data_IF_416653449340
#
_entry.id   IF_416653449340
#
_cell.length_a   1.000
_cell.length_b   1.000
_cell.length_c   1.000
_cell.angle_alpha   90.00
_cell.angle_beta   90.00
_cell.angle_gamma   90.00
#
_symmetry.space_group_name_H-M   'P 1'
#
loop_
_entity.id
_entity.type
_entity.pdbx_description
1 polymer ?
#
# COMPACT_ATOMS: atom_id res chain seq x y z
N UNK A 1 37.80 42.36 -42.51
CA UNK A 1 39.09 41.92 -43.96
C UNK A 1 39.61 43.05 -43.64
N UNK A 2 41.43 42.47 -43.42
CA UNK A 2 42.23 43.24 -43.10
C UNK A 2 42.74 43.73 -44.77
N UNK A 3 43.36 45.07 -44.93
CA UNK A 3 43.58 44.76 -46.55
C UNK A 3 44.77 44.47 -46.88
N UNK A 4 45.13 44.03 -47.86
CA UNK A 4 46.12 42.80 -48.26
C UNK A 4 47.62 43.39 -47.80
N UNK A 5 47.36 44.45 -47.86
CA UNK A 5 48.77 45.02 -47.70
C UNK A 5 49.61 45.05 -46.01
N UNK A 6 48.20 44.99 -44.97
CA UNK A 6 48.59 44.71 -43.80
C UNK A 6 48.78 43.35 -43.26
N UNK A 7 47.90 42.61 -44.06
CA UNK A 7 48.35 40.78 -44.39
C UNK A 7 49.56 40.33 -45.12
N UNK A 8 50.17 41.20 -46.02
CA UNK A 8 51.23 41.00 -46.93
C UNK A 8 52.82 41.23 -45.55
N UNK A 9 51.99 42.77 -44.87
CA UNK A 9 53.53 43.60 -44.23
C UNK A 9 53.30 42.16 -42.75
N UNK A 10 52.31 41.95 -41.92
CA UNK A 10 52.19 40.93 -41.12
C UNK A 10 52.87 39.54 -41.44
N UNK A 11 52.39 39.01 -42.26
CA UNK A 11 54.07 37.65 -43.24
C UNK A 11 55.08 38.04 -43.06
N UNK A 12 55.42 39.15 -44.31
CA UNK A 12 56.48 39.76 -44.19
C UNK A 12 57.25 39.56 -42.52
N UNK A 13 56.87 39.85 -41.75
CA UNK A 13 57.61 39.83 -40.43
C UNK A 13 57.10 39.04 -39.67
N UNK A 14 56.61 37.76 -39.99
CA UNK A 14 56.46 36.62 -39.36
C UNK A 14 57.99 35.66 -39.97
N UNK A 15 58.40 36.25 -41.03
CA UNK A 15 59.81 35.80 -41.47
C UNK A 15 59.30 34.77 -42.88
N UNK A 16 57.94 34.78 -43.65
CA UNK A 16 57.80 33.89 -44.53
C UNK A 16 58.46 34.18 -45.72
N UNK A 17 58.47 32.89 -46.76
CA UNK A 17 59.29 33.66 -47.93
C UNK A 17 58.91 34.19 -48.32
N UNK A 18 60.06 35.12 -49.22
CA UNK A 18 59.89 35.95 -50.45
C UNK A 18 58.94 35.83 -50.99
N UNK A 19 57.77 36.01 -50.85
CA UNK A 19 56.44 36.57 -51.64
C UNK A 19 56.61 37.67 -52.89
N UNK A 20 55.93 37.81 -53.92
CA UNK A 20 55.69 38.95 -54.60
C UNK A 20 54.45 39.64 -53.63
N UNK A 21 54.14 41.25 -54.05
CA UNK A 21 52.86 41.45 -53.49
C UNK A 21 51.71 40.60 -54.09
N UNK A 22 52.06 41.21 -55.48
CA UNK A 22 51.34 40.18 -56.70
C UNK A 22 50.72 38.81 -55.90
N UNK A 23 51.64 37.50 -56.16
CA UNK A 23 51.19 36.44 -55.80
C UNK A 23 50.40 36.35 -54.29
N UNK A 24 50.07 37.28 -53.25
CA UNK A 24 49.41 37.49 -52.62
C UNK A 24 48.40 37.88 -52.63
N UNK A 25 48.26 38.79 -53.72
CA UNK A 25 46.64 39.45 -53.62
C UNK A 25 46.34 38.02 -54.48
N UNK A 26 47.02 37.05 -55.32
CA UNK A 26 46.17 35.97 -56.05
C UNK A 26 45.81 34.94 -55.01
N UNK A 27 46.39 34.70 -54.05
CA UNK A 27 46.03 34.00 -53.10
C UNK A 27 45.25 34.67 -51.98
N UNK A 28 45.06 35.45 -51.58
CA UNK A 28 44.06 36.51 -50.84
C UNK A 28 42.38 36.61 -51.63
N UNK A 29 42.40 35.39 -52.27
CA UNK A 29 40.29 35.23 -52.65
C UNK A 29 40.10 33.63 -52.07
N UNK A 30 38.68 34.07 -51.60
CA UNK A 30 38.05 32.83 -51.09
C UNK A 30 38.50 32.50 -49.60
N UNK A 31 38.47 31.23 -49.35
CA UNK A 31 38.78 30.18 -48.16
C UNK A 31 40.11 31.04 -47.60
N UNK A 32 40.99 30.64 -48.50
CA UNK A 32 42.86 30.98 -48.25
C UNK A 32 42.84 32.50 -48.04
N UNK A 33 41.53 33.64 -48.46
CA UNK A 33 41.91 34.73 -47.69
C UNK A 33 41.24 34.99 -45.88
N UNK A 34 40.52 33.84 -45.12
CA UNK A 34 40.57 33.94 -44.16
C UNK A 34 41.47 33.08 -43.51
N UNK A 35 41.94 32.04 -43.96
CA UNK A 35 43.24 31.68 -43.34
C UNK A 35 44.24 32.23 -43.37
N UNK A 36 44.73 33.64 -44.07
CA UNK A 36 46.00 34.26 -44.15
C UNK A 36 45.66 35.20 -43.67
N UNK A 37 44.41 35.65 -43.04
CA UNK A 37 43.93 36.64 -41.82
C UNK A 37 43.94 36.23 -40.79
N UNK A 38 43.70 35.19 -40.49
CA UNK A 38 43.93 34.18 -39.27
C UNK A 38 45.54 33.99 -38.96
N UNK A 39 46.15 33.62 -39.77
CA UNK A 39 47.49 32.89 -39.89
C UNK A 39 48.09 34.57 -39.19
N UNK A 40 47.77 35.85 -39.90
CA UNK A 40 48.48 37.12 -39.87
C UNK A 40 47.92 37.72 -38.69
N UNK A 41 46.72 37.71 -37.42
CA UNK A 41 46.47 38.00 -36.42
C UNK A 41 46.49 37.58 -35.77
N UNK A 42 47.28 35.71 -35.67
CA UNK A 42 47.06 35.04 -34.24
C UNK A 42 48.96 34.76 -34.16
N UNK A 43 49.56 34.71 -35.21
CA UNK A 43 50.80 34.71 -35.37
C UNK A 43 51.68 35.95 -34.80
N UNK A 44 51.24 37.11 -34.33
CA UNK A 44 51.57 38.47 -33.29
C UNK A 44 52.83 37.38 -32.60
N UNK A 45 52.27 36.47 -31.79
CA UNK A 45 53.09 35.90 -30.81
C UNK A 45 54.37 35.74 -31.32
N UNK A 46 54.36 34.67 -32.20
CA UNK A 46 55.89 34.75 -32.76
C UNK A 46 56.87 35.90 -33.25
N UNK A 47 56.14 37.11 -33.21
CA UNK A 47 56.61 38.33 -32.95
C UNK A 47 57.66 38.71 -32.18
N UNK A 48 57.05 38.42 -31.03
CA UNK A 48 57.49 38.60 -29.65
C UNK A 48 58.66 37.84 -29.11
N UNK A 49 58.30 36.26 -30.03
CA UNK A 49 58.92 34.96 -29.37
C UNK A 49 60.29 35.64 -30.26
N UNK A 50 60.22 36.19 -31.78
CA UNK A 50 61.67 36.44 -32.44
C UNK A 50 62.24 37.26 -32.06
N UNK A 51 61.55 38.23 -31.16
CA UNK A 51 62.18 39.64 -30.83
C UNK A 51 62.51 39.34 -29.82
N UNK A 52 62.69 38.29 -28.39
CA UNK A 52 62.57 37.53 -27.19
C UNK A 52 63.79 37.03 -27.59
N UNK A 53 63.64 36.22 -28.32
CA UNK A 53 65.25 35.07 -29.21
C UNK A 53 66.29 36.13 -29.53
N UNK A 54 66.05 37.22 -30.14
CA UNK A 54 67.04 38.15 -30.74
C UNK A 54 67.26 39.34 -29.34
N UNK A 55 66.49 39.02 -28.21
CA UNK A 55 67.20 39.72 -26.72
C UNK A 55 68.40 38.88 -26.10
N UNK A 56 67.94 38.01 -26.26
CA UNK A 56 68.52 36.59 -25.32
C UNK A 56 69.88 35.77 -26.13
N UNK A 57 69.80 36.05 -26.96
CA UNK A 57 71.00 36.09 -27.99
C UNK A 57 71.44 37.21 -27.97
N UNK A 58 71.70 38.57 -28.40
CA UNK A 58 72.53 39.48 -28.16
C UNK A 58 73.08 39.44 -26.50
N UNK A 59 71.94 39.63 -25.18
CA UNK A 59 72.51 38.95 -24.15
C UNK A 59 73.62 37.68 -24.00
N UNK A 60 73.11 36.97 -24.75
CA UNK A 60 74.28 35.86 -24.45
C UNK A 60 75.38 36.06 -25.59
N UNK A 61 75.55 36.58 -26.31
CA UNK A 61 76.94 37.64 -27.08
C UNK A 61 77.65 38.63 -26.32
N UNK A 62 76.91 39.55 -25.07
CA UNK A 62 77.63 40.50 -24.86
C UNK A 62 78.06 40.01 -23.53
N UNK A 63 77.11 38.84 -22.53
CA UNK A 63 77.91 38.29 -21.38
C UNK A 63 79.49 37.28 -21.82
N UNK A 64 79.42 36.99 -23.56
CA UNK A 64 79.89 36.05 -23.96
C UNK A 64 81.56 37.11 -24.44
N UNK A 65 81.39 38.24 -24.56
CA UNK A 65 82.03 39.47 -24.85
C UNK A 65 82.58 40.37 -23.72
N UNK A 66 81.90 40.17 -22.74
CA UNK A 66 82.25 41.27 -21.68
C UNK A 66 82.95 40.31 -20.25
N UNK A 67 83.60 38.90 -20.46
CA UNK A 67 84.20 38.08 -19.71
C UNK A 67 85.74 37.36 -19.89
N UNK A 68 85.91 37.84 -21.00
CA UNK A 68 87.05 37.20 -21.98
C UNK A 68 88.92 37.96 -21.22
N UNK A 69 88.40 38.88 -20.48
CA UNK A 69 89.70 40.01 -20.51
C UNK A 69 89.90 39.56 -18.55
N UNK A 70 89.76 38.60 -18.08
CA UNK A 70 90.06 38.19 -16.55
C UNK A 70 90.06 36.91 -16.36
N UNK A 71 90.35 36.22 -16.83
CA UNK A 71 90.09 34.51 -16.93
C UNK A 71 91.57 33.52 -17.01
N UNK A 72 92.56 34.05 -17.23
CA UNK A 72 93.67 33.47 -16.91
C UNK A 72 94.04 33.14 -15.44
N UNK A 73 93.34 33.41 -14.62
CA UNK A 73 93.54 33.09 -13.07
C UNK A 73 92.43 32.13 -12.20
N UNK A 74 91.48 31.97 -12.90
CA UNK A 74 90.37 31.22 -12.32
C UNK A 74 90.63 29.57 -12.75
N UNK A 75 90.69 28.68 -10.98
CA UNK A 75 90.82 27.58 -11.50
C UNK A 75 89.48 26.79 -11.82
N UNK A 76 90.01 26.09 -12.74
CA UNK A 76 89.15 25.66 -13.57
C UNK A 76 88.35 24.09 -13.06
N UNK A 77 88.83 23.82 -12.12
CA UNK A 77 88.05 23.09 -10.61
C UNK A 77 86.90 23.71 -9.61
N UNK A 78 87.28 24.96 -9.78
CA UNK A 78 86.43 26.39 -9.33
C UNK A 78 85.23 26.35 -10.11
N UNK A 79 85.50 26.94 -11.30
CA UNK A 79 84.13 26.71 -12.34
C UNK A 79 83.29 25.32 -12.43
N UNK A 80 84.08 24.39 -12.65
CA UNK A 80 83.37 23.20 -12.84
C UNK A 80 82.61 23.08 -11.42
N UNK A 81 83.23 23.05 -10.23
CA UNK A 81 82.40 22.99 -9.08
C UNK A 81 81.06 23.69 -9.10
N UNK A 82 81.21 25.30 -9.22
CA UNK A 82 79.84 26.24 -9.43
C UNK A 82 78.87 25.56 -10.79
N UNK A 83 79.23 24.93 -11.84
CA UNK A 83 78.33 24.49 -12.26
C UNK A 83 77.86 23.03 -11.97
N UNK A 84 78.46 22.18 -11.17
CA UNK A 84 78.12 21.01 -10.73
C UNK A 84 76.72 21.37 -9.70
N UNK A 85 77.32 22.54 -8.55
CA UNK A 85 76.50 22.92 -7.59
C UNK A 85 75.64 23.84 -8.52
N UNK A 86 75.40 24.36 -9.64
CA UNK A 86 74.11 24.65 -10.23
C UNK A 86 73.18 23.72 -10.73
N UNK A 87 73.76 23.00 -11.34
CA UNK A 87 73.01 21.75 -11.90
C UNK A 87 72.31 20.82 -10.33
N UNK A 88 73.08 20.92 -9.47
CA UNK A 88 72.41 20.21 -8.38
C UNK A 88 71.36 21.28 -7.95
N UNK A 89 71.22 22.58 -7.87
CA UNK A 89 70.04 23.63 -7.43
C UNK A 89 69.00 23.19 -8.36
N UNK A 90 69.20 23.23 -9.90
CA UNK A 90 68.52 22.98 -11.48
C UNK A 90 67.37 21.05 -10.58
N UNK A 91 68.58 20.42 -10.36
CA UNK A 91 67.62 19.38 -10.04
C UNK A 91 67.09 19.10 -8.91
N UNK A 92 67.23 19.80 -7.80
CA UNK A 92 66.30 19.99 -6.68
C UNK A 92 64.92 20.76 -7.02
N UNK A 93 65.39 21.96 -7.68
CA UNK A 93 63.74 22.70 -7.85
C UNK A 93 63.32 22.00 -8.99
N UNK A 94 63.53 21.08 -10.05
CA UNK A 94 63.46 20.00 -11.31
C UNK A 94 62.47 18.83 -10.14
N UNK A 95 63.13 18.40 -9.23
CA UNK A 95 62.52 17.42 -8.34
C UNK A 95 61.20 17.90 -7.37
N UNK A 96 61.22 19.02 -6.55
CA UNK A 96 60.51 19.94 -6.06
C UNK A 96 59.26 19.95 -6.91
N UNK A 97 59.05 20.75 -7.87
CA UNK A 97 58.11 20.83 -8.98
C UNK A 97 57.41 19.30 -9.31
N UNK A 98 58.35 18.15 -9.71
CA UNK A 98 57.38 17.01 -9.97
C UNK A 98 56.43 16.70 -8.30
N UNK A 99 57.21 17.03 -7.26
CA UNK A 99 56.46 16.38 -5.89
C UNK A 99 55.08 17.25 -6.01
N UNK A 100 55.48 18.30 -6.58
CA UNK A 100 54.18 19.38 -6.39
C UNK A 100 53.64 19.32 -7.38
N UNK A 101 53.53 18.54 -8.30
CA UNK A 101 53.43 18.16 -9.79
C UNK A 101 52.26 16.64 -9.56
N UNK A 102 53.10 15.82 -8.61
CA UNK A 102 52.48 14.79 -8.18
C UNK A 102 51.02 14.97 -7.00
N UNK A 103 51.75 15.42 -6.22
CA UNK A 103 50.70 15.95 -5.15
C UNK A 103 49.61 16.63 -5.21
N UNK A 104 49.34 17.46 -6.48
CA UNK A 104 48.41 18.19 -6.96
C UNK A 104 47.77 16.77 -8.14
N UNK A 105 48.11 15.96 -8.73
CA UNK A 105 47.76 14.69 -8.82
C UNK A 105 46.90 13.64 -8.19
N UNK A 106 47.21 13.42 -6.68
CA UNK A 106 47.07 12.90 -5.94
C UNK A 106 45.84 13.61 -5.20
N UNK A 107 45.65 14.52 -4.98
CA UNK A 107 44.67 15.85 -4.97
C UNK A 107 43.69 15.61 -5.80
N UNK A 108 44.00 15.85 -6.60
CA UNK A 108 42.74 15.25 -7.80
C UNK A 108 41.91 14.50 -8.14
N UNK A 109 42.56 13.50 -7.98
CA UNK A 109 42.17 12.12 -8.05
C UNK A 109 41.91 11.55 -6.83
N UNK A 110 41.86 11.88 -5.51
CA UNK A 110 41.05 12.06 -4.64
C UNK A 110 39.92 12.92 -4.23
N UNK A 111 39.63 13.97 -5.34
CA UNK A 111 38.82 14.82 -5.42
C UNK A 111 37.41 13.97 -6.44
N UNK A 112 37.95 13.14 -7.38
CA UNK A 112 36.96 12.70 -8.13
C UNK A 112 37.01 10.92 -7.54
N UNK A 113 37.48 10.68 -6.83
CA UNK A 113 36.89 9.64 -5.98
C UNK A 113 35.52 9.81 -5.02
N UNK A 114 35.77 10.79 -4.58
CA UNK A 114 35.25 11.43 -3.32
C UNK A 114 33.25 11.87 -4.13
N UNK A 115 34.04 12.29 -5.26
CA UNK A 115 32.70 12.05 -6.75
C UNK A 115 32.15 11.06 -7.00
N UNK A 116 32.84 10.28 -7.52
CA UNK A 116 32.66 8.74 -7.74
C UNK A 116 31.90 7.94 -6.94
N UNK A 117 31.97 8.55 -5.67
CA UNK A 117 31.63 7.95 -4.43
C UNK A 117 30.17 8.21 -3.91
N UNK A 118 30.15 9.58 -4.05
CA UNK A 118 28.86 10.59 -3.75
C UNK A 118 27.76 10.02 -4.90
N UNK A 119 28.29 9.94 -6.54
CA UNK A 119 27.02 9.89 -7.53
C UNK A 119 26.91 7.75 -7.54
N UNK A 120 27.62 7.40 -6.90
CA UNK A 120 27.28 5.92 -6.69
C UNK A 120 26.24 5.75 -5.24
N UNK A 121 26.57 6.50 -4.54
CA UNK A 121 25.66 6.73 -3.31
C UNK A 121 24.03 7.27 -3.69
N UNK A 122 23.72 8.49 -4.50
CA UNK A 122 22.83 8.87 -5.27
C UNK A 122 22.00 7.78 -5.80
N UNK A 123 23.03 7.29 -6.80
CA UNK A 123 22.45 6.42 -8.13
C UNK A 123 21.80 4.88 -7.07
N UNK A 124 22.52 4.55 -6.09
CA UNK A 124 21.99 3.65 -4.97
C UNK A 124 20.55 3.77 -4.21
N UNK A 125 20.64 5.31 -3.79
CA UNK A 125 19.10 5.81 -3.67
C UNK A 125 18.15 6.28 -4.91
N UNK A 126 18.82 6.48 -5.52
CA UNK A 126 17.95 6.25 -7.32
C UNK A 126 17.10 5.34 -7.07
N UNK A 127 17.84 4.20 -7.25
CA UNK A 127 17.27 2.82 -7.12
C UNK A 127 16.92 2.00 -6.40
N UNK A 128 16.90 2.30 -4.90
CA UNK A 128 16.07 2.12 -4.20
C UNK A 128 15.00 2.99 -3.89
N UNK A 129 14.61 4.12 -4.48
CA UNK A 129 13.48 4.63 -4.60
C UNK A 129 12.96 4.18 -5.54
N UNK A 130 13.13 4.40 -6.81
CA UNK A 130 12.55 3.32 -8.00
C UNK A 130 11.79 2.03 -7.73
N UNK A 131 12.74 1.15 -6.76
CA UNK A 131 12.67 -0.02 -6.34
C UNK A 131 10.75 -0.22 -5.44
N UNK A 132 11.31 1.01 -4.33
CA UNK A 132 10.08 0.90 -3.17
C UNK A 132 8.48 2.06 -4.39
N UNK A 133 8.84 2.10 -5.37
CA UNK A 133 7.52 3.05 -6.01
C UNK A 133 7.04 1.74 -7.03
N UNK A 134 7.93 1.21 -7.36
CA UNK A 134 7.93 -0.03 -8.25
C UNK A 134 6.91 -1.03 -7.07
N UNK A 135 7.11 -0.97 -6.20
CA UNK A 135 6.42 -1.82 -5.15
C UNK A 135 4.71 -1.82 -4.28
N UNK A 136 4.76 -0.02 -4.61
CA UNK A 136 4.08 0.87 -4.43
C UNK A 136 2.90 0.64 -5.41
N UNK A 137 3.30 0.94 -6.48
CA UNK A 137 2.05 0.48 -7.57
C UNK A 137 2.22 -0.93 -7.62
N UNK A 138 2.69 -2.09 -7.80
CA UNK A 138 2.28 -3.32 -7.75
C UNK A 138 1.36 -3.30 -6.59
N UNK A 139 1.30 -2.98 -5.18
CA UNK A 139 0.43 -2.97 -4.12
C UNK A 139 -0.83 -2.41 -4.53
N UNK A 140 -0.86 -1.32 -4.77
CA UNK A 140 -2.01 -0.62 -5.94
C UNK A 140 -2.67 -0.98 -7.05
N UNK A 141 -2.30 -2.16 -7.78
CA UNK A 141 -2.56 -2.70 -8.42
C UNK A 141 -3.39 -3.74 -8.04
N UNK A 142 -2.74 -4.21 -7.10
CA UNK A 142 -3.84 -5.25 -6.08
C UNK A 142 -4.61 -4.77 -5.47
N UNK A 143 -4.87 -4.07 -4.59
CA UNK A 143 -6.16 -2.96 -4.19
C UNK A 143 -6.45 -2.63 -5.33
N UNK A 144 -6.90 -2.43 -6.68
CA UNK A 144 -7.94 -2.38 -7.60
C UNK A 144 -8.03 -3.70 -8.36
N UNK A 145 -7.36 -4.45 -8.18
CA UNK A 145 -8.36 -5.54 -8.41
C UNK A 145 -9.01 -6.64 -6.95
N UNK A 146 -8.38 -6.44 -5.92
CA UNK A 146 -9.06 -6.91 -4.77
C UNK A 146 -10.86 -5.76 -4.88
N UNK A 147 -10.71 -4.62 -5.25
CA UNK A 147 -12.09 -3.65 -5.14
C UNK A 147 -13.14 -3.89 -6.44
N UNK A 148 -12.32 -4.40 -7.42
CA UNK A 148 -13.02 -5.07 -8.73
C UNK A 148 -13.39 -6.56 -8.78
N UNK A 149 -12.77 -6.93 -7.95
CA UNK A 149 -13.19 -8.70 -7.40
C UNK A 149 -14.63 -8.23 -6.26
N UNK A 150 -14.67 -7.50 -5.23
CA UNK A 150 -15.50 -6.98 -4.59
C UNK A 150 -16.92 -6.25 -5.24
N UNK A 151 -16.46 -5.14 -6.22
CA UNK A 151 -17.82 -5.18 -7.27
C UNK A 151 -18.59 -6.29 -8.02
N UNK A 152 -17.40 -6.81 -8.38
CA UNK A 152 -18.13 -8.37 -9.12
C UNK A 152 -19.01 -9.13 -7.85
N UNK A 153 -18.54 -9.28 -6.86
CA UNK A 153 -19.18 -9.93 -5.63
C UNK A 153 -20.44 -9.05 -5.66
N UNK A 154 -20.48 -7.87 -5.32
CA UNK A 154 -21.70 -7.32 -5.01
C UNK A 154 -22.65 -7.13 -6.10
N UNK A 155 -22.15 -7.17 -7.47
CA UNK A 155 -23.04 -7.83 -8.49
C UNK A 155 -23.69 -8.66 -8.22
N UNK A 156 -23.06 -9.93 -8.29
CA UNK A 156 -23.68 -11.20 -8.35
C UNK A 156 -24.72 -11.34 -6.80
N UNK A 157 -24.24 -10.51 -6.07
CA UNK A 157 -25.29 -10.65 -4.80
C UNK A 157 -26.75 -9.92 -5.24
N UNK A 158 -25.98 -9.01 -6.10
CA UNK A 158 -27.29 -7.80 -6.45
C UNK A 158 -28.51 -8.95 -7.57
N UNK A 159 -27.86 -9.22 -8.23
CA UNK A 159 -28.26 -10.43 -9.33
C UNK A 159 -28.67 -11.52 -8.72
N UNK A 160 -28.59 -12.17 -7.87
CA UNK A 160 -29.05 -13.36 -6.53
C UNK A 160 -29.96 -12.71 -6.06
N UNK A 161 -30.18 -11.37 -5.62
CA UNK A 161 -31.45 -10.77 -4.77
C UNK A 161 -32.97 -10.83 -6.48
N UNK A 162 -31.89 -9.94 -7.09
CA UNK A 162 -33.23 -10.29 -7.72
C UNK A 162 -34.33 -11.29 -8.32
N UNK A 163 -33.04 -12.44 -8.25
CA UNK A 163 -33.25 -13.51 -8.85
C UNK A 163 -34.20 -14.29 -7.81
N UNK A 164 -33.80 -14.07 -6.56
CA UNK A 164 -34.92 -14.27 -5.34
C UNK A 164 -36.53 -13.60 -5.21
N UNK A 165 -36.76 -12.75 -5.84
CA UNK A 165 -37.80 -11.50 -5.93
C UNK A 165 -38.51 -12.16 -6.96
N UNK A 166 -37.95 -12.47 -8.33
CA UNK A 166 -38.17 -13.10 -9.22
C UNK A 166 -39.29 -14.65 -9.32
N UNK A 167 -38.37 -15.50 -8.41
CA UNK A 167 -39.19 -16.95 -7.78
C UNK A 167 -40.45 -17.02 -7.12
N UNK A 168 -40.41 -15.54 -6.28
CA UNK A 168 -41.04 -15.60 -5.49
C UNK A 168 -42.90 -14.78 -6.35
N UNK A 169 -42.29 -13.93 -7.66
CA UNK A 169 -43.24 -13.77 -8.51
C UNK A 169 -44.24 -14.39 -9.59
N UNK A 170 -42.87 -15.69 -9.57
CA UNK A 170 -43.74 -16.62 -10.98
C UNK A 170 -44.51 -17.54 -10.74
N UNK A 171 -45.77 -17.30 -10.00
CA UNK A 171 -47.00 -18.06 -9.86
C UNK A 171 -48.31 -17.31 -10.38
N UNK A 172 -47.61 -17.54 -12.17
CA UNK A 172 -48.65 -16.81 -12.74
C UNK A 172 -49.73 -18.02 -13.22
N UNK A 173 -50.94 -17.46 -12.38
CA UNK A 173 -52.19 -18.30 -12.54
C UNK A 173 -52.60 -17.10 -13.77
N UNK A 174 -53.45 -17.59 -15.36
CA UNK A 174 -53.37 -16.73 -16.45
C UNK A 174 -54.84 -15.96 -15.87
N UNK A 175 -54.45 -14.53 -15.33
CA UNK A 175 -55.69 -13.60 -15.04
C UNK A 175 -55.72 -12.60 -16.41
N UNK A 176 -57.06 -13.53 -16.53
CA UNK A 176 -57.77 -12.79 -17.44
C UNK A 176 -58.15 -11.18 -17.10
N UNK A 177 -58.06 -10.31 -18.87
CA UNK A 177 -58.37 -9.03 -18.36
C UNK A 177 -59.78 -8.72 -17.71
N UNK A 178 -60.26 -8.48 -16.49
CA UNK A 178 -61.41 -7.93 -16.68
C UNK A 178 -61.63 -7.51 -15.59
N UNK A 179 -61.68 -5.94 -16.23
CA UNK A 179 -61.79 -4.65 -15.05
C UNK A 179 -63.25 -4.55 -14.63
N UNK A 180 -63.19 -4.57 -13.06
CA UNK A 180 -63.99 -4.62 -12.45
C UNK A 180 -63.34 -4.27 -11.08
N UNK A 181 -63.89 -2.90 -10.78
CA UNK A 181 -63.50 -2.32 -9.45
C UNK A 181 -63.60 -2.89 -8.47
N UNK A 182 -63.19 -4.21 -7.76
CA UNK A 182 -63.59 -4.69 -6.47
C UNK A 182 -62.98 -3.80 -5.66
N UNK A 183 -64.08 -3.20 -4.84
CA UNK A 183 -63.82 -2.63 -3.10
C UNK A 183 -63.25 -3.33 -2.88
N UNK A 184 -62.19 -2.75 -1.48
CA UNK A 184 -61.49 -3.92 -0.72
C UNK A 184 -62.67 -4.73 0.27
N UNK A 185 -62.19 -5.53 0.44
CA UNK A 185 -63.47 -6.44 1.58
C UNK A 185 -62.78 -5.56 2.67
N UNK A 186 -63.27 -4.35 3.37
CA UNK A 186 -63.16 -4.10 4.46
C UNK A 186 -63.41 -5.37 5.50
N UNK A 187 -61.73 -5.49 6.45
CA UNK A 187 -61.77 -6.13 7.24
C UNK A 187 -62.57 -6.25 8.36
N UNK A 188 -63.11 -5.03 8.70
CA UNK A 188 -63.84 -4.83 9.94
C UNK A 188 -65.20 -5.49 9.83
N UNK A 189 -66.06 -5.90 8.57
CA UNK A 189 -67.40 -7.08 7.99
C UNK A 189 -66.71 -8.00 8.86
N UNK A 190 -65.44 -8.77 8.54
CA UNK A 190 -65.38 -10.39 8.48
C UNK A 190 -64.66 -9.90 10.68
N UNK A 191 -64.25 -9.29 10.96
CA UNK A 191 -64.18 -8.89 12.71
C UNK A 191 -65.14 -8.62 13.33
N UNK A 192 -66.53 -8.00 12.43
CA UNK A 192 -67.69 -7.62 13.59
C UNK A 192 -68.63 -9.13 13.85
N UNK A 193 -68.62 -9.79 11.88
CA UNK A 193 -68.97 -10.88 12.01
C UNK A 193 -68.67 -12.03 13.01
N UNK A 194 -67.38 -12.01 13.13
CA UNK A 194 -66.92 -13.00 14.19
C UNK A 194 -67.16 -12.46 15.70
N UNK A 195 -67.14 -11.35 15.88
CA UNK A 195 -66.98 -10.86 17.52
C UNK A 195 -68.67 -10.73 17.52
N UNK A 196 -69.65 -10.85 16.62
CA UNK A 196 -70.91 -11.31 17.00
C UNK A 196 -71.24 -12.74 16.92
N UNK A 197 -70.19 -13.53 16.22
CA UNK A 197 -70.57 -15.38 16.33
C UNK A 197 -69.87 -15.75 17.72
N UNK A 198 -69.06 -14.99 18.13
CA UNK A 198 -67.92 -14.98 19.46
C UNK A 198 -69.19 -15.21 20.72
N UNK A 199 -69.89 -14.03 20.48
CA UNK A 199 -70.74 -13.21 21.55
C UNK A 199 -72.03 -14.20 21.88
N UNK A 200 -72.14 -14.58 20.83
CA UNK A 200 -73.73 -15.85 20.33
C UNK A 200 -72.91 -16.66 21.23
N UNK A 201 -71.84 -17.01 20.78
CA UNK A 201 -71.73 -19.17 21.36
C UNK A 201 -71.47 -18.36 22.60
N UNK A 202 -70.41 -17.58 23.59
CA UNK A 202 -70.75 -16.87 24.81
C UNK A 202 -72.22 -16.93 25.86
N UNK A 203 -73.03 -16.39 25.05
CA UNK A 203 -74.23 -16.51 25.44
C UNK A 203 -74.68 -17.74 25.68
N UNK A 204 -74.75 -18.76 24.71
CA UNK A 204 -75.57 -19.85 24.41
C UNK A 204 -74.66 -21.12 25.64
N UNK A 205 -72.98 -20.89 25.01
CA UNK A 205 -72.89 -21.54 26.53
C UNK A 205 -72.71 -21.06 28.21
N UNK A 206 -73.19 -19.88 28.49
CA UNK A 206 -73.76 -19.34 29.72
C UNK A 206 -74.94 -19.99 29.80
N UNK A 207 -75.73 -19.88 28.87
CA UNK A 207 -77.59 -20.41 29.35
C UNK A 207 -77.42 -22.26 29.41
N UNK A 208 -75.98 -22.84 28.26
CA UNK A 208 -76.34 -23.89 28.34
C UNK A 208 -75.94 -24.79 30.25
N UNK A 209 -74.75 -23.41 30.28
CA UNK A 209 -73.91 -23.98 31.78
C UNK A 209 -74.97 -24.18 32.79
N UNK A 210 -75.71 -22.79 32.68
CA UNK A 210 -76.84 -22.63 33.30
C UNK A 210 -77.91 -23.52 33.81
N UNK A 211 -78.01 -24.06 32.21
CA UNK A 211 -79.18 -25.03 31.99
C UNK A 211 -78.73 -26.36 33.10
N UNK A 212 -77.48 -26.40 33.41
CA UNK A 212 -77.16 -28.05 33.85
C UNK A 212 -76.88 -27.39 35.24
N UNK A 213 -77.15 -26.38 36.12
CA UNK A 213 -76.56 -25.80 37.47
C UNK A 213 -78.54 -26.70 37.87
N UNK A 214 -78.58 -27.12 38.70
CA UNK A 214 -79.96 -27.89 39.48
C UNK A 214 -80.57 -26.80 40.19
N UNK A 215 -79.97 -25.77 40.61
CA UNK A 215 -80.91 -24.77 40.73
C UNK A 215 -81.78 -23.94 39.98
N UNK A 216 -81.56 -24.17 38.38
CA UNK A 216 -82.74 -23.59 38.25
C UNK A 216 -83.92 -24.28 37.86
N UNK A 217 -84.68 -25.58 38.20
CA UNK A 217 -85.81 -26.06 38.09
C UNK A 217 -86.77 -25.01 40.06
N UNK A 218 -85.75 -25.33 40.97
CA UNK A 218 -85.78 -24.79 41.89
C UNK A 218 -86.12 -23.05 42.18
N UNK A 219 -85.47 -21.88 41.10
CA UNK A 219 -85.89 -20.73 40.61
C UNK A 219 -87.28 -20.83 39.67
N UNK A 220 -87.23 -21.32 38.54
CA UNK A 220 -88.62 -21.22 37.75
C UNK A 220 -89.77 -21.58 38.65
N UNK A 221 -90.01 -22.84 39.26
CA UNK A 221 -91.02 -22.90 40.54
C UNK A 221 -90.86 -21.38 41.21
N UNK A 222 -89.90 -20.95 41.67
CA UNK A 222 -90.13 -20.23 42.65
C UNK A 222 -90.72 -18.52 42.01
N UNK A 223 -90.40 -18.12 40.69
CA UNK A 223 -90.83 -17.45 39.76
C UNK A 223 -92.07 -17.84 38.88
N UNK A 224 -92.17 -18.76 38.62
CA UNK A 224 -94.06 -19.35 38.41
C UNK A 224 -94.79 -18.93 39.65
N UNK A 225 -94.46 -19.66 40.56
CA UNK A 225 -95.54 -19.37 42.06
C UNK A 225 -95.98 -18.37 42.14
N UNK A 226 -95.08 -16.88 42.15
CA UNK A 226 -94.53 -15.43 42.31
C UNK A 226 -95.68 -14.55 41.03
N UNK A 227 -95.54 -15.31 39.83
CA UNK A 227 -96.12 -14.67 38.31
C UNK A 227 -97.70 -15.43 39.17
N UNK A 228 -98.06 -16.95 39.38
CA UNK A 228 -99.42 -17.02 39.80
C UNK A 228 -99.95 -16.08 40.31
N UNK A 229 -99.69 -15.77 41.94
CA UNK A 229 -99.39 -15.12 42.86
C UNK A 229 -100.16 -13.25 42.58
N UNK A 230 -99.11 -12.99 41.29
CA UNK A 230 -99.86 -11.68 40.82
C UNK A 230 -100.94 -11.85 39.71
N UNK A 231 -101.05 -12.80 38.96
CA UNK A 231 -102.14 -13.31 37.99
C UNK A 231 -103.48 -13.30 39.12
N UNK A 232 -103.46 -13.89 39.94
CA UNK A 232 -104.48 -14.50 41.17
C UNK A 232 -105.04 -12.93 41.67
N UNK A 233 -104.05 -12.32 42.52
CA UNK A 233 -104.32 -10.97 43.23
C UNK A 233 -104.78 -9.99 42.00
N UNK A 234 -104.37 -9.77 41.09
CA UNK A 234 -105.02 -9.26 39.22
C UNK A 234 -106.31 -9.34 39.61
N UNK A 235 -106.48 -10.51 39.55
CA UNK A 235 -108.15 -11.41 39.02
C UNK A 235 -108.93 -11.18 40.12
N UNK A 236 -108.66 -10.68 41.63
CA UNK A 236 -109.59 -10.89 42.74
C UNK A 236 -109.85 -12.44 43.22
N UNK A 237 -108.85 -13.57 42.55
CA UNK A 237 -109.14 -14.67 42.83
C UNK A 237 -108.12 -15.85 43.50
N UNK A 238 -108.66 -16.88 44.09
CA UNK A 238 -107.27 -18.17 44.65
C UNK A 238 -106.32 -17.78 43.25
N UNK A 239 -105.05 -18.35 43.95
CA UNK A 239 -103.96 -19.11 43.10
C UNK A 239 -104.83 -20.35 42.27
N UNK A 240 -105.88 -21.45 42.56
CA UNK A 240 -106.06 -22.49 42.05
C UNK A 240 -107.21 -22.51 41.21
N UNK A 241 -107.54 -21.28 40.96
CA UNK A 241 -108.86 -20.48 40.45
C UNK A 241 -108.64 -20.98 38.93
N UNK A 242 -109.65 -21.84 38.00
CA UNK A 242 -109.49 -22.41 36.64
C UNK A 242 -108.53 -21.32 35.70
N UNK A 243 -109.62 -20.23 36.33
CA UNK A 243 -109.35 -18.80 35.54
C UNK A 243 -108.06 -18.33 35.47
N UNK A 244 -107.62 -18.11 36.79
CA UNK A 244 -106.33 -17.85 36.32
C UNK A 244 -104.69 -18.85 36.12
N UNK A 245 -105.07 -20.23 36.00
CA UNK A 245 -104.54 -21.01 35.56
C UNK A 245 -104.25 -20.96 34.09
N UNK A 246 -105.55 -20.56 33.34
CA UNK A 246 -105.66 -20.56 31.81
C UNK A 246 -105.43 -18.74 31.47
N UNK A 247 -105.24 -17.75 32.04
CA UNK A 247 -104.24 -16.74 31.88
C UNK A 247 -103.19 -16.97 31.71
N UNK A 248 -102.16 -17.69 33.19
CA UNK A 248 -100.95 -17.68 33.34
C UNK A 248 -100.43 -18.79 32.37
N UNK A 249 -101.11 -20.16 31.46
CA UNK A 249 -100.84 -20.36 30.46
C UNK A 249 -100.77 -19.63 28.80
N UNK A 250 -101.85 -18.49 28.81
CA UNK A 250 -101.77 -17.93 28.02
C UNK A 250 -100.54 -16.66 27.73
N UNK A 251 -100.19 -16.79 29.06
CA UNK A 251 -98.90 -15.49 29.23
C UNK A 251 -97.39 -16.49 28.86
N UNK A 252 -97.60 -17.72 29.48
CA UNK A 252 -96.26 -18.65 29.02
C UNK A 252 -96.33 -18.73 27.58
N UNK A 253 -97.44 -19.13 27.24
CA UNK A 253 -97.31 -19.44 25.46
C UNK A 253 -96.66 -18.25 24.58
N UNK A 254 -97.50 -16.90 25.46
CA UNK A 254 -96.80 -16.10 24.86
C UNK A 254 -95.36 -15.07 24.54
N UNK A 255 -94.82 -15.93 26.32
CA UNK A 255 -93.85 -15.33 26.05
C UNK A 255 -92.91 -16.73 25.48
N UNK A 256 -93.27 -17.90 25.28
CA UNK A 256 -92.49 -18.71 24.91
C UNK A 256 -92.46 -18.40 23.31
N UNK A 257 -93.77 -18.02 22.82
CA UNK A 257 -93.45 -17.19 21.50
C UNK A 257 -92.66 -16.45 20.65
N UNK A 258 -92.69 -15.15 21.66
CA UNK A 258 -91.68 -13.59 21.88
C UNK A 258 -90.07 -14.78 22.09
N UNK A 259 -90.22 -15.03 23.50
CA UNK A 259 -88.90 -16.13 23.47
C UNK A 259 -88.10 -16.77 21.58
N UNK A 260 -89.02 -17.43 21.41
CA UNK A 260 -88.68 -18.18 19.99
C UNK A 260 -88.35 -17.21 19.20
N UNK A 261 -89.17 -16.20 18.58
CA UNK A 261 -88.79 -15.26 17.89
C UNK A 261 -88.08 -14.41 17.98
N UNK A 262 -87.27 -13.67 19.34
CA UNK A 262 -86.12 -13.66 19.99
C UNK A 262 -84.75 -14.40 19.63
N UNK A 263 -85.05 -15.71 19.85
CA UNK A 263 -84.17 -16.46 20.21
C UNK A 263 -83.40 -16.91 18.20
N UNK A 264 -84.70 -17.05 17.47
CA UNK A 264 -84.34 -17.28 16.07
C UNK A 264 -83.61 -16.33 15.62
N UNK A 265 -81.93 -17.15 15.35
CA UNK A 265 -81.40 -15.85 14.69
C UNK A 265 -82.07 -15.66 13.24
N UNK A 266 -81.51 -14.49 13.01
CA UNK A 266 -82.41 -13.69 11.83
C UNK A 266 -80.59 -13.29 10.94
N UNK A 267 -80.66 -14.12 10.18
CA UNK A 267 -79.54 -14.24 9.15
C UNK A 267 -79.45 -12.50 8.76
N UNK A 268 -78.29 -12.13 8.74
CA UNK A 268 -78.83 -10.83 8.01
C UNK A 268 -78.47 -10.67 6.53
N UNK A 269 -78.50 -11.81 6.12
CA UNK A 269 -78.33 -11.83 4.26
C UNK A 269 -79.88 -12.03 4.07
N UNK A 270 -79.98 -11.33 2.82
CA UNK A 270 -81.19 -11.76 2.24
C UNK A 270 -81.89 -12.30 1.92
N UNK A 271 -83.22 -12.90 1.99
CA UNK A 271 -84.13 -13.70 1.89
C UNK A 271 -84.49 -13.78 0.92
N UNK A 272 -83.67 -14.72 0.31
CA UNK A 272 -84.90 -14.65 -1.38
C UNK A 272 -83.48 -15.15 -2.70
N UNK A 273 -82.32 -15.28 -2.09
CA UNK A 273 -81.64 -16.39 -2.54
C UNK A 273 -82.28 -17.88 -2.69
N UNK A 274 -81.88 -18.79 -3.58
CA UNK A 274 -82.55 -19.85 -4.12
C UNK A 274 -81.60 -20.56 -3.14
N UNK A 275 -82.24 -21.66 -2.49
CA UNK A 275 -80.97 -22.39 -1.19
C UNK A 275 -79.85 -22.40 -2.42
N UNK A 276 -78.42 -22.23 -1.98
CA UNK A 276 -77.56 -22.54 -2.35
C UNK A 276 -77.26 -23.82 -1.88
N UNK A 277 -76.47 -25.02 -2.76
CA UNK A 277 -76.68 -26.27 -2.29
C UNK A 277 -76.04 -26.13 -0.98
N UNK A 278 -76.16 -26.81 0.20
CA UNK A 278 -75.52 -26.76 1.49
C UNK A 278 -73.98 -27.16 1.73
N UNK A 279 -73.90 -28.52 1.01
CA UNK A 279 -73.12 -28.95 0.47
C UNK A 279 -71.81 -28.06 -0.39
N UNK A 280 -71.97 -27.28 -0.94
CA UNK A 280 -71.33 -26.87 -2.08
C UNK A 280 -70.52 -25.29 -1.17
N UNK A 281 -71.85 -24.81 -0.15
CA UNK A 281 -71.31 -23.93 0.74
C UNK A 281 -70.39 -24.69 2.01
N UNK A 282 -70.64 -25.81 2.21
CA UNK A 282 -69.51 -26.45 3.33
C UNK A 282 -68.04 -26.69 2.56
N UNK A 283 -68.16 -26.87 1.25
CA UNK A 283 -66.83 -27.17 0.53
C UNK A 283 -66.17 -25.88 0.16
N UNK A 284 -66.74 -24.77 -0.36
CA UNK A 284 -66.21 -23.50 -0.06
C UNK A 284 -65.48 -22.77 1.00
N UNK A 285 -66.39 -23.63 2.39
CA UNK A 285 -66.02 -23.18 3.69
C UNK A 285 -64.76 -23.46 3.85
N UNK A 286 -65.02 -24.61 4.23
CA UNK A 286 -63.48 -26.32 4.41
C UNK A 286 -62.70 -25.59 3.24
N UNK A 287 -62.58 -24.92 2.07
CA UNK A 287 -61.31 -24.61 1.32
C UNK A 287 -60.93 -23.50 1.50
N UNK A 288 -61.55 -22.59 2.00
CA UNK A 288 -61.38 -21.39 2.61
C UNK A 288 -60.28 -21.57 4.22
N UNK A 289 -61.15 -22.29 4.86
CA UNK A 289 -60.34 -22.21 6.21
C UNK A 289 -59.20 -23.52 5.73
N UNK A 290 -58.86 -24.01 4.71
CA UNK A 290 -57.86 -24.87 4.51
C UNK A 290 -56.12 -23.29 3.88
N UNK A 291 -57.07 -22.38 3.37
CA UNK A 291 -56.45 -21.41 2.79
C UNK A 291 -56.05 -20.84 3.75
N UNK A 292 -57.00 -20.44 4.72
CA UNK A 292 -56.48 -19.41 5.89
C UNK A 292 -55.40 -19.81 6.94
N UNK A 293 -55.97 -21.49 7.13
CA UNK A 293 -54.77 -22.47 7.86
C UNK A 293 -53.21 -22.06 7.36
N UNK A 294 -52.88 -22.46 5.63
CA UNK A 294 -51.57 -21.87 4.98
C UNK A 294 -51.45 -20.80 5.09
N UNK A 295 -52.44 -19.76 5.17
CA UNK A 295 -51.67 -18.42 5.07
C UNK A 295 -51.29 -18.40 6.32
N UNK A 296 -52.12 -18.55 7.70
CA UNK A 296 -51.53 -18.93 9.34
C UNK A 296 -49.92 -19.20 9.61
N UNK A 297 -50.02 -20.22 8.71
CA UNK A 297 -48.76 -21.16 8.73
C UNK A 297 -47.61 -20.46 8.45
N UNK A 298 -47.79 -19.93 6.83
CA UNK A 298 -46.77 -19.04 6.38
C UNK A 298 -46.54 -18.00 7.41
N UNK A 299 -47.65 -16.98 7.79
CA UNK A 299 -47.36 -15.81 8.54
C UNK A 299 -46.65 -16.10 9.89
N UNK A 300 -46.85 -17.52 10.50
CA UNK A 300 -46.33 -18.02 11.52
C UNK A 300 -44.75 -18.05 10.92
N UNK A 301 -44.48 -18.80 10.63
CA UNK A 301 -43.47 -18.84 9.59
C UNK A 301 -42.21 -17.36 9.26
N UNK A 302 -43.10 -16.66 8.67
CA UNK A 302 -42.29 -15.43 8.18
C UNK A 302 -42.19 -14.65 9.38
N UNK A 303 -42.90 -14.75 10.55
CA UNK A 303 -42.33 -14.24 11.88
C UNK A 303 -41.18 -14.74 12.70
N UNK A 304 -41.27 -16.35 12.65
CA UNK A 304 -40.00 -16.77 12.98
C UNK A 304 -38.75 -16.64 12.36
N UNK A 305 -38.81 -16.61 11.34
CA UNK A 305 -37.75 -16.04 10.13
C UNK A 305 -37.27 -15.27 10.49
N UNK A 306 -38.13 -13.66 10.65
CA UNK A 306 -37.68 -12.51 10.87
C UNK A 306 -37.26 -12.35 12.45
N UNK A 307 -37.34 -13.16 13.51
CA UNK A 307 -37.19 -13.44 15.01
C UNK A 307 -35.94 -13.92 14.69
N UNK A 308 -34.99 -15.30 14.24
CA UNK A 308 -33.93 -15.30 13.87
C UNK A 308 -33.09 -14.32 13.07
N UNK A 309 -33.37 -13.60 11.68
CA UNK A 309 -32.54 -12.42 11.48
C UNK A 309 -32.65 -11.05 12.79
N UNK A 310 -33.72 -10.99 12.94
CA UNK A 310 -32.87 -10.13 14.17
C UNK A 310 -32.20 -10.51 14.83
N UNK A 311 -32.15 -11.93 15.50
CA UNK A 311 -31.29 -12.38 16.22
C UNK A 311 -29.74 -12.89 15.82
N UNK A 312 -29.72 -12.61 14.75
CA UNK A 312 -28.20 -13.22 14.08
C UNK A 312 -27.83 -11.03 13.71
N UNK A 313 -28.80 -10.61 13.55
CA UNK A 313 -28.13 -8.87 13.48
C UNK A 313 -27.86 -8.82 14.70
N UNK A 314 -28.50 -8.96 15.79
CA UNK A 314 -28.13 -8.54 17.18
C UNK A 314 -26.75 -9.16 17.18
N UNK A 315 -26.71 -10.58 17.03
CA UNK A 315 -25.63 -11.00 17.85
C UNK A 315 -24.05 -10.22 16.83
N UNK A 316 -24.25 -10.20 15.55
CA UNK A 316 -23.43 -9.55 14.61
C UNK A 316 -23.01 -8.02 15.39
N UNK A 317 -23.82 -7.44 15.66
CA UNK A 317 -23.65 -6.06 15.97
C UNK A 317 -22.93 -6.37 17.54
N UNK A 318 -23.37 -6.72 18.19
CA UNK A 318 -22.94 -6.75 19.58
C UNK A 318 -21.68 -8.23 19.86
N UNK A 319 -21.31 -8.76 18.99
CA UNK A 319 -20.09 -9.39 19.27
C UNK A 319 -19.32 -9.72 18.27
N UNK A 320 -19.75 -9.56 16.79
CA UNK A 320 -18.53 -9.65 15.62
C UNK A 320 -17.93 -8.30 15.44
N UNK A 321 -18.53 -7.42 15.18
CA UNK A 321 -18.61 -5.97 14.75
C UNK A 321 -17.56 -5.66 15.91
N UNK A 322 -17.41 -5.29 17.19
CA UNK A 322 -16.44 -4.62 17.98
C UNK A 322 -15.09 -5.92 17.92
N UNK A 323 -15.08 -7.05 17.83
CA UNK A 323 -14.30 -8.18 17.22
C UNK A 323 -13.69 -7.56 16.28
N UNK A 324 -14.16 -7.34 15.11
CA UNK A 324 -13.57 -6.92 13.78
C UNK A 324 -13.15 -5.45 13.93
N UNK A 325 -13.62 -4.40 15.17
CA UNK A 325 -13.21 -2.92 14.63
C UNK A 325 -11.82 -3.23 15.83
N UNK A 326 -12.04 -4.04 17.26
CA UNK A 326 -10.64 -4.53 17.83
C UNK A 326 -9.48 -5.03 16.50
N UNK A 327 -9.88 -6.25 16.18
CA UNK A 327 -8.95 -6.26 15.58
C UNK A 327 -8.24 -5.46 14.39
N UNK A 328 -9.02 -4.49 13.98
CA UNK A 328 -8.86 -3.44 12.92
C UNK A 328 -7.82 -2.39 13.92
N UNK A 329 -7.96 -2.40 14.96
CA UNK A 329 -7.06 -1.48 15.85
C UNK A 329 -5.97 -1.82 16.15
N UNK A 330 -5.92 -3.33 16.51
CA UNK A 330 -4.74 -3.69 16.78
C UNK A 330 -3.89 -4.03 15.30
N UNK A 331 -4.42 -4.41 13.87
CA UNK A 331 -3.54 -3.85 12.83
C UNK A 331 -3.61 -2.72 12.65
N UNK A 332 -4.14 -1.71 12.84
CA UNK A 332 -3.70 -0.29 12.41
C UNK A 332 -2.48 0.04 13.50
N UNK A 333 -2.59 0.08 14.63
CA UNK A 333 -1.67 -0.02 15.31
C UNK A 333 -0.03 -0.66 15.34
N UNK A 334 -0.21 -2.03 14.90
CA UNK A 334 0.86 -2.70 14.66
C UNK A 334 1.68 -1.78 12.96
N UNK A 335 0.41 -1.97 12.18
CA UNK A 335 1.32 -1.00 11.04
C UNK A 335 1.36 0.39 11.49
N UNK A 336 1.29 1.08 12.48
CA UNK A 336 2.06 2.36 13.07
C UNK A 336 2.99 2.40 13.79
N UNK A 337 3.20 1.20 14.60
CA UNK A 337 4.42 0.93 14.96
C UNK A 337 5.35 0.82 13.58
N UNK A 338 5.17 -0.17 12.43
CA UNK A 338 6.13 -0.41 11.31
C UNK A 338 6.56 1.14 11.43
N UNK A 339 5.30 1.64 10.75
CA UNK A 339 5.70 3.20 10.16
C UNK A 339 6.38 3.71 11.09
N UNK A 340 6.68 3.90 12.39
CA UNK A 340 7.42 4.28 13.29
C UNK A 340 9.07 3.76 13.06
N UNK A 341 9.05 3.01 13.32
CA UNK A 341 10.39 1.83 12.94
C UNK A 341 11.21 2.20 11.81
N UNK A 342 10.38 2.26 10.71
CA UNK A 342 10.98 3.19 9.32
C UNK A 342 11.03 4.71 9.50
N UNK A 343 9.92 5.17 9.90
CA UNK A 343 10.48 6.65 10.26
C UNK A 343 11.68 7.22 11.11
N UNK A 344 11.85 6.35 12.20
CA UNK A 344 13.26 6.34 13.13
C UNK A 344 14.49 5.81 12.62
N UNK A 345 14.35 4.60 11.73
CA UNK A 345 15.83 3.90 10.67
C UNK A 345 15.76 5.30 9.32
N UNK A 346 14.95 6.13 9.17
CA UNK A 346 15.18 7.34 8.31
C UNK A 346 15.37 8.47 8.54
N UNK A 347 15.43 8.80 10.13
CA UNK A 347 15.80 10.08 10.99
C UNK A 347 17.27 9.68 11.40
N UNK A 348 17.45 8.35 11.72
CA UNK A 348 18.62 7.80 12.50
C UNK A 348 20.28 7.97 10.93
N UNK A 349 19.20 7.37 9.86
CA UNK A 349 20.05 7.86 8.61
C UNK A 349 20.42 8.89 7.92
N UNK A 350 19.59 9.90 8.04
CA UNK A 350 19.68 11.30 8.11
C UNK A 350 20.61 12.00 9.26
N UNK A 351 20.52 11.67 10.22
CA UNK A 351 21.37 12.24 11.03
C UNK A 351 22.70 11.61 11.12
N UNK A 352 23.04 10.30 10.59
CA UNK A 352 24.23 9.81 10.26
C UNK A 352 25.00 10.45 9.15
N UNK A 353 24.12 10.92 8.07
CA UNK A 353 25.01 11.29 7.06
C UNK A 353 24.94 13.22 7.44
N UNK A 354 24.18 13.29 8.30
CA UNK A 354 24.63 15.02 8.65
C UNK A 354 26.18 14.70 9.84
N UNK A 355 25.80 13.74 11.19
CA UNK A 355 27.28 13.93 11.57
C UNK A 355 28.12 13.50 11.21
N UNK A 356 28.31 12.99 9.73
CA UNK A 356 29.73 13.02 9.05
C UNK A 356 29.93 14.28 7.98
N UNK A 357 28.85 15.03 8.14
CA UNK A 357 29.39 16.42 7.52
C UNK A 357 29.95 17.53 8.24
N UNK A 358 29.83 17.07 9.52
CA UNK A 358 30.19 18.44 10.60
C UNK A 358 31.48 17.62 11.12
N UNK A 359 32.16 16.50 10.96
CA UNK A 359 33.56 15.82 11.20
C UNK A 359 34.27 15.77 9.94
N UNK A 360 33.96 16.65 9.01
CA UNK A 360 34.75 17.15 7.79
C UNK A 360 35.75 18.42 7.98
N UNK A 361 35.73 19.13 8.75
CA UNK A 361 35.68 20.50 9.43
C UNK A 361 37.24 20.01 9.81
N UNK A 362 38.07 19.04 10.30
CA UNK A 362 39.75 19.07 11.01
C UNK A 362 40.37 17.44 10.37
N UNK A 363 41.30 17.55 9.88
CA UNK A 363 42.02 16.48 8.90
C UNK A 363 42.06 15.31 9.79
N UNK A 364 40.82 14.32 9.55
CA UNK A 364 41.13 13.06 9.93
C UNK A 364 42.21 12.51 8.92
N UNK A 365 43.37 12.63 8.67
CA UNK A 365 44.77 12.06 8.30
C UNK A 365 44.42 10.51 9.34
N UNK A 366 44.80 9.75 8.03
CA UNK A 366 44.67 7.89 8.65
C UNK A 366 45.78 7.61 9.44
N UNK A 367 46.58 8.42 10.27
CA UNK A 367 47.22 8.71 11.18
C UNK A 367 46.47 8.32 12.52
N UNK A 368 45.61 8.53 12.65
CA UNK A 368 44.70 8.90 14.28
C UNK A 368 44.73 7.08 14.14
N UNK A 369 45.14 6.04 15.11
CA UNK A 369 45.46 4.63 15.10
C UNK A 369 44.18 3.94 15.77
N UNK A 370 43.32 4.07 14.94
CA UNK A 370 42.51 2.68 14.88
C UNK A 370 43.10 1.57 14.68
N UNK A 371 43.45 0.85 16.09
CA UNK A 371 44.02 -0.63 16.03
C UNK A 371 43.65 -1.81 15.11
N UNK A 372 44.79 -2.05 14.16
CA UNK A 372 43.90 -3.33 13.64
C UNK A 372 42.83 -4.25 13.84
N UNK A 373 43.17 -4.53 15.43
CA UNK A 373 41.93 -4.66 15.60
C UNK A 373 40.74 -4.33 15.97
N UNK A 374 40.39 -2.88 16.24
CA UNK A 374 39.26 -2.22 16.26
C UNK A 374 39.21 -2.28 14.56
N UNK A 375 39.46 -2.40 13.93
CA UNK A 375 39.01 -2.25 12.55
C UNK A 375 38.44 -3.93 12.52
N UNK A 376 39.53 -5.05 12.45
CA UNK A 376 39.07 -6.57 12.61
C UNK A 376 37.50 -6.43 13.26
N UNK A 377 37.28 -6.22 14.27
CA UNK A 377 36.17 -5.42 15.47
C UNK A 377 34.81 -5.34 14.43
N UNK A 378 35.20 -4.06 13.83
CA UNK A 378 34.04 -3.32 13.03
C UNK A 378 33.99 -4.21 12.01
N UNK A 379 34.65 -5.43 11.26
CA UNK A 379 34.72 -5.93 9.77
C UNK A 379 33.80 -7.21 10.26
N UNK A 380 33.86 -7.87 11.74
CA UNK A 380 33.30 -9.02 12.20
C UNK A 380 31.96 -8.18 12.55
N UNK A 381 31.64 -7.38 13.29
CA UNK A 381 30.29 -6.68 13.95
C UNK A 381 29.69 -5.89 12.28
N UNK A 382 30.12 -5.70 11.41
CA UNK A 382 29.42 -5.55 10.00
C UNK A 382 29.25 -7.12 9.46
N UNK A 383 30.12 -7.81 9.72
CA UNK A 383 29.72 -8.83 9.03
C UNK A 383 28.72 -10.01 9.59
N UNK A 384 28.56 -9.60 10.85
CA UNK A 384 27.66 -10.72 11.88
C UNK A 384 25.96 -9.34 11.52
N UNK A 385 26.09 -8.49 11.51
CA UNK A 385 24.58 -7.84 11.15
C UNK A 385 24.27 -8.40 9.95
N UNK A 386 25.15 -8.18 8.75
CA UNK A 386 24.68 -8.72 7.66
C UNK A 386 24.46 -10.00 7.44
N UNK A 387 24.99 -11.11 8.34
CA UNK A 387 24.13 -12.31 8.28
C UNK A 387 23.14 -12.30 9.28
N UNK A 388 22.83 -11.46 9.88
CA UNK A 388 21.42 -11.10 10.63
C UNK A 388 20.55 -11.33 10.19
N UNK A 389 20.83 -10.22 9.44
CA UNK A 389 19.89 -9.56 8.42
C UNK A 389 19.19 -10.22 7.24
N UNK A 390 20.31 -10.86 6.73
CA UNK A 390 20.04 -12.53 5.44
C UNK A 390 19.35 -13.53 6.11
N UNK A 391 19.93 -13.59 7.30
CA UNK A 391 18.77 -14.44 8.24
C UNK A 391 17.19 -14.54 8.18
N UNK A 392 17.27 -13.38 8.75
CA UNK A 392 15.71 -12.63 9.00
C UNK A 392 15.22 -12.63 7.61
N UNK A 393 15.74 -12.35 6.10
CA UNK A 393 14.93 -12.39 5.17
C UNK A 393 14.97 -13.24 4.79
N UNK A 394 15.36 -14.85 4.76
CA UNK A 394 15.46 -16.54 4.18
C UNK A 394 14.34 -16.70 5.45
N UNK A 395 14.22 -16.19 6.55
CA UNK A 395 12.78 -16.39 7.61
C UNK A 395 11.23 -15.92 7.25
N UNK A 396 11.68 -14.45 6.99
CA UNK A 396 10.55 -13.57 6.35
C UNK A 396 9.60 -14.16 4.90
N UNK A 397 11.07 -14.93 4.06
CA UNK A 397 10.53 -15.82 2.77
C UNK A 397 9.60 -17.34 3.27
N UNK A 398 9.94 -17.80 4.24
CA UNK A 398 9.25 -18.66 4.44
C UNK A 398 8.06 -18.55 5.10
N UNK A 399 7.63 -17.36 5.36
CA UNK A 399 6.60 -16.95 6.10
C UNK A 399 5.22 -16.37 4.69
N UNK A 400 5.40 -16.19 3.69
CA UNK A 400 5.13 -16.02 2.51
C UNK A 400 4.78 -17.01 1.58
N UNK A 401 3.61 -17.68 2.31
CA UNK A 401 2.97 -19.20 1.29
C UNK A 401 3.09 -18.61 -0.44
N UNK A 402 3.97 -19.07 -1.29
CA UNK A 402 3.85 -19.08 -2.64
C UNK A 402 2.89 -19.83 -3.10
N UNK A 403 1.81 -19.76 -4.34
CA UNK A 403 0.99 -19.74 -5.00
C UNK A 403 1.61 -21.24 -5.53
N UNK A 404 1.32 -22.63 -5.16
CA UNK A 404 1.89 -23.76 -5.68
C UNK A 404 2.51 -23.73 -7.42
N UNK A 405 1.89 -23.56 -8.57
CA UNK A 405 2.30 -23.45 -9.76
C UNK A 405 3.59 -22.41 -9.99
N UNK A 406 3.88 -21.33 -8.98
CA UNK A 406 5.45 -20.85 -9.07
C UNK A 406 6.30 -21.33 -8.44
N UNK A 407 6.03 -22.30 -7.52
CA UNK A 407 7.19 -22.93 -6.51
C UNK A 407 8.32 -23.44 -7.43
N UNK A 408 8.13 -24.38 -8.35
CA UNK A 408 8.66 -25.40 -9.17
C UNK A 408 10.00 -24.25 -9.99
N UNK A 409 9.09 -22.78 -10.66
CA UNK A 409 9.99 -22.01 -10.96
C UNK A 409 10.90 -21.76 -10.46
N UNK A 410 10.18 -20.66 -9.22
CA UNK A 410 11.27 -20.01 -7.99
C UNK A 410 12.59 -21.45 -7.45
N UNK A 411 12.04 -22.43 -7.67
CA UNK A 411 13.19 -23.28 -6.95
C UNK A 411 14.32 -23.92 -8.06
N UNK A 412 13.84 -23.73 -9.19
CA UNK A 412 14.80 -23.89 -10.35
C UNK A 412 16.08 -23.13 -10.64
N UNK A 413 15.51 -21.42 -10.40
CA UNK A 413 15.87 -20.10 -9.69
C UNK A 413 16.77 -19.68 -9.10
N UNK A 414 16.39 -20.59 -7.62
CA UNK A 414 17.05 -20.64 -6.52
C UNK A 414 18.04 -21.65 -6.45
N UNK A 415 18.23 -22.79 -7.06
CA UNK A 415 19.14 -23.53 -7.34
C UNK A 415 20.43 -23.04 -8.11
N UNK A 416 19.89 -22.11 -9.41
CA UNK A 416 20.93 -21.40 -10.29
C UNK A 416 21.46 -20.55 -9.62
N UNK A 417 21.29 -19.92 -8.77
CA UNK A 417 21.77 -18.77 -7.71
C UNK A 417 22.25 -19.35 -7.04
N UNK A 418 21.56 -20.58 -6.27
CA UNK A 418 22.50 -20.94 -5.00
C UNK A 418 24.10 -21.21 -5.67
N UNK A 419 23.97 -21.69 -6.69
CA UNK A 419 25.22 -22.80 -7.59
C UNK A 419 25.99 -21.26 -7.64
N UNK A 420 25.80 -20.33 -8.74
CA UNK A 420 26.18 -19.10 -9.29
C UNK A 420 26.84 -18.72 -7.81
N UNK A 421 26.51 -18.43 -6.51
CA UNK A 421 27.20 -18.07 -5.25
C UNK A 421 27.73 -18.59 -4.51
N UNK A 422 27.80 -20.10 -4.84
CA UNK A 422 29.24 -21.21 -4.51
C UNK A 422 30.15 -20.67 -5.08
N UNK A 423 30.36 -20.78 -7.06
CA UNK A 423 31.21 -20.65 -7.70
C UNK A 423 31.77 -19.46 -7.41
N UNK A 424 31.37 -18.10 -7.10
CA UNK A 424 31.74 -16.90 -6.43
C UNK A 424 32.50 -16.71 -5.56
N UNK A 425 31.46 -17.71 -4.41
CA UNK A 425 32.57 -17.72 -2.98
C UNK A 425 33.61 -18.54 -3.30
N UNK A 426 33.49 -19.79 -4.31
CA UNK A 426 35.24 -20.31 -4.34
C UNK A 426 35.94 -19.18 -4.70
N UNK A 427 35.73 -18.64 -5.83
CA UNK A 427 36.35 -18.02 -6.86
C UNK A 427 37.27 -16.39 -5.61
N UNK A 428 36.13 -15.88 -4.70
CA UNK A 428 36.48 -15.30 -3.56
C UNK A 428 37.83 -15.90 -2.86
N UNK A 429 37.23 -16.82 -2.16
CA UNK A 429 38.50 -17.77 -1.10
C UNK A 429 39.46 -17.89 -2.03
N UNK A 430 39.16 -18.20 -2.96
CA UNK A 430 40.84 -18.36 -3.71
C UNK A 430 41.69 -17.50 -3.75
N UNK A 431 41.07 -16.00 -4.01
CA UNK A 431 41.60 -14.78 -4.15
C UNK A 431 42.30 -14.35 -3.28
N UNK A 432 41.50 -14.63 -1.69
CA UNK A 432 41.66 -14.23 -0.78
C UNK A 432 42.89 -15.26 -0.35
N UNK A 433 43.17 -16.19 -0.15
CA UNK A 433 44.21 -16.91 -0.03
C UNK A 433 45.18 -16.73 -0.97
N UNK A 434 44.95 -16.27 -2.08
CA UNK A 434 46.46 -15.69 -2.89
C UNK A 434 46.99 -14.05 -2.55
N UNK A 435 45.89 -13.48 -1.75
CA UNK A 435 46.41 -12.15 -1.21
C UNK A 435 46.92 -12.47 0.14
N UNK A 436 46.67 -13.54 0.60
CA UNK A 436 46.62 -13.82 1.93
C UNK A 436 49.17 -14.33 2.47
N UNK A 437 48.98 -15.18 1.17
CA UNK A 437 50.22 -15.57 0.94
C UNK A 437 51.10 -14.93 0.01
N UNK A 438 50.60 -13.94 -1.01
CA UNK A 438 51.18 -12.72 -1.48
C UNK A 438 51.36 -11.65 -0.05
N UNK A 439 51.00 -11.78 1.51
CA UNK A 439 51.21 -10.68 2.18
C UNK A 439 51.95 -11.16 3.01
N UNK A 440 51.80 -12.81 3.36
CA UNK A 440 53.10 -13.84 4.03
C UNK A 440 54.71 -13.56 3.33
N UNK A 441 54.29 -13.47 2.18
CA UNK A 441 55.75 -13.32 1.21
C UNK A 441 56.08 -11.98 1.45
N UNK A 442 55.23 -10.73 0.89
CA UNK A 442 55.42 -9.55 1.65
C UNK A 442 56.11 -9.17 2.98
N UNK A 443 55.83 -10.38 4.15
CA UNK A 443 56.46 -9.96 5.48
C UNK A 443 57.84 -10.63 5.19
N UNK A 444 57.74 -11.62 4.40
CA UNK A 444 59.35 -12.26 4.56
C UNK A 444 60.03 -11.11 3.71
N UNK A 445 60.13 -10.47 2.83
CA UNK A 445 60.99 -9.61 2.32
C UNK A 445 60.84 -8.37 3.26
N UNK A 446 60.14 -7.98 4.17
CA UNK A 446 59.98 -7.09 4.86
C UNK A 446 61.04 -7.39 6.35
N UNK A 447 61.28 -8.75 6.39
CA UNK A 447 62.18 -8.86 7.92
C UNK A 447 63.58 -8.94 6.78
N UNK A 448 63.95 -9.76 5.47
CA UNK A 448 64.76 -9.61 4.74
C UNK A 448 65.72 -8.11 4.91
N UNK A 449 64.84 -7.02 4.38
CA UNK A 449 65.46 -5.67 4.65
C UNK A 449 65.53 -5.24 5.92
N UNK A 450 64.75 -5.44 6.78
CA UNK A 450 65.24 -5.22 8.09
C UNK A 450 66.65 -5.70 8.62
N UNK A 451 66.92 -7.48 8.00
CA UNK A 451 67.95 -7.90 8.29
C UNK A 451 69.55 -7.40 7.57
N UNK A 452 69.16 -6.88 6.83
CA UNK A 452 70.24 -6.60 5.47
C UNK A 452 70.27 -4.89 6.10
N UNK A 453 69.38 -4.30 6.41
CA UNK A 453 69.44 -2.97 7.39
C UNK A 453 70.64 -3.49 8.62
N UNK A 454 70.58 -4.20 9.49
CA UNK A 454 71.13 -4.49 10.51
C UNK A 454 72.59 -5.07 10.43
N UNK A 455 72.32 -5.87 8.99
CA UNK A 455 74.06 -6.19 8.58
C UNK A 455 74.29 -4.79 7.99
N UNK A 456 74.20 -4.22 7.25
CA UNK A 456 74.56 -2.27 6.69
C UNK A 456 75.20 -1.90 8.29
N UNK A 457 74.40 -1.85 8.98
CA UNK A 457 74.30 -1.36 10.33
C UNK A 457 75.64 -1.59 11.08
N UNK A 458 76.00 -2.83 10.85
CA UNK A 458 77.13 -4.26 11.80
C UNK A 458 78.38 -3.43 10.83
N UNK A 459 78.24 -3.94 9.28
CA UNK A 459 79.46 -3.18 8.91
C UNK A 459 79.77 -1.47 8.65
N UNK A 460 78.61 -0.68 8.62
CA UNK A 460 79.53 0.66 8.77
C UNK A 460 80.11 0.99 10.05
N UNK A 461 79.77 0.41 10.97
CA UNK A 461 80.51 0.64 12.66
C UNK A 461 81.62 -0.18 12.69
N UNK A 462 81.79 -1.34 11.83
CA UNK A 462 83.31 -1.85 12.26
C UNK A 462 84.37 -1.24 11.07
N UNK A 463 83.97 0.15 11.01
CA UNK A 463 84.78 1.02 9.99
C UNK A 463 85.12 1.95 10.65
N UNK A 464 84.97 2.54 11.99
CA UNK A 464 85.78 3.20 12.78
C UNK A 464 86.50 2.85 13.54
#
# INVERSE_FOLDING_TARGET
MQSIDQVYAALKEVGAPVSSRDDVERLYKGQMAEVLDFVATHLRGRKAVASARGAIQAHREEARSGTATSLEQVDPLYTRAQRAKAKVKTSEIALQKLEDAYKKQVQTTSELENEYAKLQKELESQRSTALLLSILERKENIRKMRFDEILQLLEKLRAKIKDADTTIGNTEEPVSPTEAPTKPIRAEHTRDTLAALQAYSLRLSRLSASAKDGALPARTKATETRLLNAIARAMGSSADDPAVVRKYEECRESAKARARQTLEYRSPLPVGQPDEDLSAISERVRQKEVELQALSDKAAALTLACARALQSDTIFANETAPQLKDALHKEAAAAQGYIDVLRLSINHRARTEESTRDIDGDGHSLSDGRSFSQVLADIEQTFTDAQETESFLTEARKLISPDPDTVETHKALATSYAKEESEVSSRLQTLLERKSTKAEAGHVLIKDIERLIAEVAIIADSHI
#
